data_IF_605982479866
#
_entry.id   IF_605982479866
#
_cell.length_a   1.000
_cell.length_b   1.000
_cell.length_c   1.000
_cell.angle_alpha   90.00
_cell.angle_beta   90.00
_cell.angle_gamma   90.00
#
_symmetry.space_group_name_H-M   'P 1'
#
loop_
_entity.id
_entity.type
_entity.pdbx_description
1 polymer ?
#
# COMPACT_ATOMS: atom_id res chain seq x y z
N UNK A 1 -49.66 -8.71 -3.10
CA UNK A 1 -48.73 -7.98 -2.31
C UNK A 1 -47.45 -7.32 -2.96
N UNK A 2 -47.87 -6.08 -3.83
CA UNK A 2 -46.23 -6.00 -4.24
C UNK A 2 -45.92 -4.24 -3.80
N UNK A 3 -44.42 -4.78 -2.66
CA UNK A 3 -44.16 -3.45 -2.22
C UNK A 3 -43.49 -2.44 -3.70
N UNK A 4 -44.11 -1.77 -4.20
CA UNK A 4 -43.17 -0.53 -5.12
C UNK A 4 -42.44 0.38 -3.52
N UNK A 5 -41.73 -0.01 -4.39
CA UNK A 5 -39.93 0.64 -3.84
C UNK A 5 -39.98 2.12 -4.29
N UNK A 6 -40.38 3.47 -4.15
CA UNK A 6 -40.44 4.58 -4.57
C UNK A 6 -38.95 5.17 -3.81
N UNK A 7 -37.91 5.03 -4.87
CA UNK A 7 -36.66 5.63 -4.50
C UNK A 7 -37.01 7.24 -4.95
N UNK A 8 -36.73 8.51 -4.15
CA UNK A 8 -36.37 9.32 -4.30
C UNK A 8 -35.38 9.91 -5.06
N UNK A 9 -35.58 10.87 -6.28
CA UNK A 9 -34.84 11.45 -7.15
C UNK A 9 -33.76 12.37 -6.60
N UNK A 10 -32.66 11.68 -6.92
CA UNK A 10 -31.13 12.59 -6.25
C UNK A 10 -31.19 13.92 -6.91
N UNK A 11 -31.37 14.88 -6.41
CA UNK A 11 -31.15 15.81 -6.69
C UNK A 11 -29.24 16.15 -7.03
N UNK A 12 -29.11 16.52 -8.47
CA UNK A 12 -27.78 16.90 -8.50
C UNK A 12 -27.52 18.46 -8.32
N UNK A 13 -26.62 18.67 -7.47
CA UNK A 13 -25.81 20.11 -7.08
C UNK A 13 -25.03 20.68 -8.16
N UNK A 14 -25.03 21.92 -8.60
CA UNK A 14 -24.05 22.47 -9.40
C UNK A 14 -22.66 22.62 -9.29
N UNK A 15 -22.08 21.52 -9.64
CA UNK A 15 -20.36 22.03 -9.47
C UNK A 15 -20.00 23.53 -9.57
N UNK A 16 -19.50 23.63 -8.66
CA UNK A 16 -19.26 25.64 -8.15
C UNK A 16 -17.41 25.27 -8.97
N UNK A 17 -17.38 25.50 -10.23
CA UNK A 17 -16.11 25.74 -10.91
C UNK A 17 -15.46 26.84 -9.88
N UNK A 18 -14.63 26.69 -8.92
CA UNK A 18 -13.26 27.45 -8.47
C UNK A 18 -12.56 28.50 -10.07
N UNK A 19 -12.33 29.47 -9.91
CA UNK A 19 -11.56 30.22 -10.42
C UNK A 19 -10.50 29.93 -10.71
N UNK A 20 -9.52 29.34 -12.09
CA UNK A 20 -7.97 29.38 -11.76
C UNK A 20 -7.07 30.07 -11.49
N UNK A 21 -5.89 30.62 -10.84
CA UNK A 21 -5.14 31.29 -10.65
C UNK A 21 -4.51 32.00 -11.50
N UNK A 22 -4.30 33.65 -12.47
CA UNK A 22 -3.95 33.99 -13.02
C UNK A 22 -2.37 33.89 -13.21
N UNK A 23 -2.03 33.53 -13.90
CA UNK A 23 -0.54 33.62 -14.11
C UNK A 23 0.10 35.01 -14.40
N UNK A 24 0.77 35.33 -12.88
CA UNK A 24 1.88 36.56 -12.91
C UNK A 24 2.71 35.80 -13.89
N UNK A 25 3.01 36.94 -14.65
CA UNK A 25 4.33 36.83 -16.25
C UNK A 25 5.71 37.20 -14.96
N UNK A 26 6.29 36.53 -14.76
CA UNK A 26 7.96 36.03 -14.13
C UNK A 26 8.79 36.66 -15.27
N UNK A 27 9.23 38.26 -15.90
CA UNK A 27 10.00 38.69 -16.67
C UNK A 27 11.17 38.00 -15.97
N UNK A 28 12.21 36.89 -17.05
CA UNK A 28 13.33 36.52 -17.40
C UNK A 28 14.41 37.88 -17.24
N UNK A 29 14.98 37.87 -16.26
CA UNK A 29 16.11 38.76 -16.61
C UNK A 29 17.48 37.67 -16.57
N UNK A 30 17.47 36.91 -17.61
CA UNK A 30 18.87 36.72 -18.16
C UNK A 30 19.83 37.96 -18.26
N UNK A 31 20.96 37.30 -18.35
CA UNK A 31 22.38 38.53 -18.79
C UNK A 31 22.20 39.93 -17.99
N UNK A 32 23.50 39.47 -16.82
CA UNK A 32 24.49 40.28 -16.41
C UNK A 32 25.04 39.39 -15.00
N UNK A 33 25.87 38.84 -15.25
CA UNK A 33 27.35 38.06 -14.50
C UNK A 33 27.88 36.91 -15.17
N UNK A 34 28.19 36.67 -16.33
CA UNK A 34 28.86 35.54 -16.72
C UNK A 34 30.20 36.13 -17.79
N UNK A 35 30.55 36.60 -17.04
CA UNK A 35 32.21 36.78 -17.62
C UNK A 35 33.48 37.49 -16.45
N UNK A 36 34.41 36.76 -16.53
CA UNK A 36 35.57 37.40 -15.38
C UNK A 36 35.47 36.70 -13.96
N UNK A 37 35.41 35.28 -13.90
CA UNK A 37 36.40 34.79 -12.96
C UNK A 37 36.66 33.37 -13.30
N UNK A 38 37.70 32.79 -14.31
CA UNK A 38 38.53 31.53 -14.10
C UNK A 38 39.43 31.44 -12.95
N UNK A 39 39.42 31.85 -11.98
CA UNK A 39 40.02 31.90 -10.36
C UNK A 39 39.26 31.29 -9.55
N UNK A 40 38.07 30.56 -9.62
CA UNK A 40 37.31 29.97 -8.18
C UNK A 40 37.26 28.33 -8.45
N UNK A 41 37.83 27.87 -9.76
CA UNK A 41 37.93 26.40 -9.89
C UNK A 41 39.59 25.73 -9.46
N UNK A 42 39.94 26.50 -8.79
CA UNK A 42 41.37 26.17 -8.30
C UNK A 42 41.45 25.75 -6.41
N UNK A 43 39.79 25.88 -5.65
CA UNK A 43 39.92 25.13 -4.06
C UNK A 43 38.94 24.17 -4.22
N UNK A 44 38.51 23.28 -5.06
CA UNK A 44 37.88 21.88 -5.05
C UNK A 44 38.45 20.71 -5.00
N UNK A 45 39.91 20.70 -3.83
CA UNK A 45 39.67 19.55 -3.98
C UNK A 45 38.94 18.36 -4.06
N UNK A 46 39.00 17.52 -4.46
CA UNK A 46 37.96 16.36 -4.60
C UNK A 46 38.29 15.41 -3.29
N UNK A 47 38.24 15.40 -2.81
CA UNK A 47 37.73 14.70 -1.06
C UNK A 47 37.76 13.29 -1.90
N UNK A 48 38.38 11.84 -1.79
CA UNK A 48 37.56 10.51 -2.02
C UNK A 48 36.91 10.30 -0.74
N UNK A 49 35.34 10.17 -1.19
CA UNK A 49 34.07 9.98 -0.61
C UNK A 49 34.24 8.68 -0.29
N UNK A 50 34.80 7.73 0.26
CA UNK A 50 35.20 6.88 0.84
C UNK A 50 35.76 6.55 2.12
N UNK A 51 34.43 7.22 3.37
CA UNK A 51 34.66 6.61 4.30
C UNK A 51 32.63 6.20 4.93
N UNK A 52 33.06 4.42 5.09
CA UNK A 52 31.64 3.82 5.41
C UNK A 52 31.64 4.06 6.62
N UNK A 53 31.15 5.59 7.70
CA UNK A 53 31.26 5.25 8.56
C UNK A 53 30.09 4.40 9.49
N UNK A 54 30.58 3.79 9.85
CA UNK A 54 29.57 2.88 10.78
C UNK A 54 29.12 3.24 12.13
N UNK A 55 29.20 4.48 12.29
CA UNK A 55 28.54 4.86 13.43
C UNK A 55 27.41 5.64 13.18
N UNK A 56 27.36 6.29 12.10
CA UNK A 56 26.04 7.08 11.28
C UNK A 56 24.98 6.31 10.79
N UNK A 57 25.19 5.04 11.20
CA UNK A 57 23.96 3.69 11.58
C UNK A 57 23.55 3.80 12.86
N UNK A 58 24.09 4.11 13.33
CA UNK A 58 23.65 3.92 14.99
C UNK A 58 22.47 4.76 15.44
N UNK A 59 23.10 6.39 14.84
CA UNK A 59 21.96 7.31 15.67
C UNK A 59 20.72 7.10 15.22
N UNK A 60 20.38 6.32 13.50
CA UNK A 60 19.21 6.40 12.80
C UNK A 60 18.21 5.12 13.32
N UNK A 61 19.26 4.18 14.31
CA UNK A 61 18.16 3.31 14.62
C UNK A 61 16.66 3.49 15.63
N UNK A 62 17.10 4.54 16.41
CA UNK A 62 16.40 4.71 17.59
C UNK A 62 14.92 5.73 16.34
N UNK A 63 14.66 5.94 15.74
CA UNK A 63 13.77 5.97 14.93
C UNK A 63 12.62 4.91 13.89
N UNK A 64 13.03 3.99 14.24
CA UNK A 64 12.06 2.37 14.64
C UNK A 64 11.09 2.84 15.26
N UNK A 65 9.28 3.18 14.79
CA UNK A 65 8.32 3.49 15.69
C UNK A 65 7.88 2.49 16.26
N UNK A 66 8.70 2.40 17.83
CA UNK A 66 7.63 1.50 18.74
C UNK A 66 7.04 2.45 19.55
N UNK A 67 5.84 2.76 19.26
CA UNK A 67 4.63 3.40 19.67
C UNK A 67 3.86 2.07 20.35
N UNK A 68 3.96 2.27 21.68
CA UNK A 68 3.19 1.39 22.19
C UNK A 68 1.65 1.10 21.46
N UNK A 69 1.06 -0.22 21.30
CA UNK A 69 0.10 -0.77 20.59
C UNK A 69 -0.98 0.00 21.78
N UNK A 70 -1.54 0.49 21.34
CA UNK A 70 -3.08 0.72 21.98
C UNK A 70 -3.70 -0.31 22.65
N UNK A 71 -4.58 -0.17 24.04
CA UNK A 71 -5.27 -1.67 24.84
C UNK A 71 -6.30 -1.73 23.87
N UNK A 72 -6.96 -0.59 22.69
CA UNK A 72 -7.95 -0.91 22.11
C UNK A 72 -8.03 -1.86 20.92
N UNK A 73 -6.67 -1.76 20.61
CA UNK A 73 -5.88 -2.43 19.44
C UNK A 73 -5.61 -3.89 19.29
N UNK A 74 -5.21 -4.02 20.99
CA UNK A 74 -4.66 -5.74 21.27
C UNK A 74 -6.15 -5.70 21.32
N UNK A 75 -7.12 -5.83 22.19
CA UNK A 75 -8.13 -6.38 22.11
C UNK A 75 -9.08 -6.74 20.83
N UNK A 76 -8.88 -6.04 19.71
CA UNK A 76 -9.20 -6.46 18.38
C UNK A 76 -8.57 -7.29 17.58
N UNK A 77 -7.56 -7.13 18.01
CA UNK A 77 -6.75 -8.24 16.97
C UNK A 77 -7.37 -9.79 17.29
N UNK A 78 -7.64 -10.53 16.30
CA UNK A 78 -7.84 -12.03 16.14
C UNK A 78 -6.37 -12.60 16.74
N UNK A 79 -7.31 -13.57 17.79
CA UNK A 79 -6.47 -14.48 18.52
C UNK A 79 -6.33 -16.25 17.87
N UNK A 80 -7.40 -16.21 17.41
CA UNK A 80 -7.47 -17.37 16.64
C UNK A 80 -6.17 -17.66 14.80
N UNK A 81 -5.94 -18.81 15.04
CA UNK A 81 -5.23 -18.82 13.48
C UNK A 81 -6.64 -19.27 12.68
N UNK A 82 -6.11 -18.60 11.13
CA UNK A 82 -6.63 -18.58 9.86
C UNK A 82 -6.91 -20.14 9.53
N UNK A 83 -7.17 -20.96 10.37
CA UNK A 83 -7.79 -22.52 9.87
C UNK A 83 -9.06 -22.65 10.68
N UNK A 84 -9.48 -23.65 10.28
CA UNK A 84 -10.40 -24.48 10.84
C UNK A 84 -10.19 -25.78 11.91
N UNK A 85 -8.80 -25.69 11.51
CA UNK A 85 -8.02 -27.00 12.33
C UNK A 85 -8.21 -26.86 14.29
N UNK A 86 -8.92 -28.01 14.38
CA UNK A 86 -8.92 -27.90 15.82
C UNK A 86 -10.13 -26.91 16.48
N UNK A 87 -10.88 -26.38 15.91
CA UNK A 87 -11.89 -25.71 16.33
C UNK A 87 -13.55 -26.32 16.49
N UNK A 88 -14.00 -26.30 17.41
CA UNK A 88 -15.23 -26.94 18.23
C UNK A 88 -16.27 -26.52 17.69
N UNK A 89 -17.27 -27.59 16.38
CA UNK A 89 -18.12 -26.66 15.79
C UNK A 89 -19.50 -26.26 16.95
N UNK A 90 -19.88 -27.16 17.86
CA UNK A 90 -20.46 -26.76 18.93
C UNK A 90 -21.05 -25.34 19.36
N UNK A 91 -19.83 -25.12 19.94
CA UNK A 91 -19.20 -23.57 20.03
C UNK A 91 -19.23 -22.35 19.08
N UNK A 92 -20.11 -21.92 18.77
CA UNK A 92 -20.62 -20.92 18.12
C UNK A 92 -19.92 -19.81 17.78
N UNK A 93 -19.08 -19.36 18.72
CA UNK A 93 -18.26 -18.35 19.42
C UNK A 93 -17.28 -18.33 18.35
N UNK A 94 -16.39 -19.77 18.71
CA UNK A 94 -15.36 -20.10 18.15
C UNK A 94 -15.29 -20.44 17.02
N UNK A 95 -16.67 -20.96 16.32
CA UNK A 95 -16.43 -21.35 14.88
C UNK A 95 -16.40 -19.66 14.38
N UNK A 96 -17.30 -18.58 15.12
CA UNK A 96 -17.32 -17.12 14.39
C UNK A 96 -16.59 -16.99 14.46
N UNK A 97 -15.16 -16.72 15.28
CA UNK A 97 -13.84 -16.46 15.13
C UNK A 97 -12.55 -16.75 14.01
N UNK A 98 -13.27 -18.58 14.15
CA UNK A 98 -12.39 -18.63 13.10
C UNK A 98 -12.67 -18.56 11.68
N UNK A 99 -14.00 -18.53 11.21
CA UNK A 99 -14.58 -17.49 9.59
C UNK A 99 -14.26 -16.16 10.01
N UNK A 100 -14.54 -15.47 10.76
CA UNK A 100 -13.64 -14.02 10.99
C UNK A 100 -12.28 -13.81 10.54
N UNK A 101 -11.48 -15.20 11.13
CA UNK A 101 -9.90 -15.12 11.17
C UNK A 101 -9.57 -14.94 9.50
N UNK A 102 -9.95 -16.19 9.00
CA UNK A 102 -9.84 -16.31 7.72
C UNK A 102 -10.49 -15.40 6.39
N UNK A 103 -11.53 -14.77 6.60
CA UNK A 103 -11.78 -13.69 5.77
C UNK A 103 -11.28 -12.74 6.26
N UNK A 104 -10.68 -12.09 7.38
CA UNK A 104 -9.89 -11.40 7.37
C UNK A 104 -8.25 -10.88 7.06
N UNK A 105 -8.09 -12.41 6.66
CA UNK A 105 -6.39 -12.75 5.96
C UNK A 105 -6.79 -12.41 4.65
N UNK A 106 -7.96 -12.76 3.94
CA UNK A 106 -8.44 -12.98 2.67
C UNK A 106 -8.23 -11.67 1.78
N UNK A 107 -9.08 -10.40 2.74
CA UNK A 107 -8.78 -8.96 3.02
C UNK A 107 -7.15 -8.22 3.07
N UNK A 108 -6.92 -8.94 3.70
CA UNK A 108 -5.19 -8.45 3.58
C UNK A 108 -4.53 -8.75 2.26
N UNK A 109 -4.51 -10.01 1.89
CA UNK A 109 -4.17 -10.39 0.82
C UNK A 109 -4.35 -9.14 -0.37
N UNK A 110 -5.50 -9.23 -0.33
CA UNK A 110 -6.51 -8.03 -1.52
C UNK A 110 -5.99 -6.43 -1.18
N UNK A 111 -5.79 -5.84 0.25
CA UNK A 111 -5.03 -4.51 0.31
C UNK A 111 -3.47 -4.64 -0.40
N UNK A 112 -3.16 -6.11 0.06
CA UNK A 112 -1.28 -5.64 -0.13
C UNK A 112 -1.50 -5.51 -1.83
N UNK A 113 -2.35 -6.32 -2.63
CA UNK A 113 -2.20 -6.16 -4.35
C UNK A 113 -2.80 -4.87 -4.22
N UNK A 114 -3.72 -4.46 -3.89
CA UNK A 114 -3.71 -2.92 -3.95
C UNK A 114 -2.94 -1.97 -3.84
N UNK A 115 -2.02 -2.27 -2.80
CA UNK A 115 -0.94 -1.08 -2.47
C UNK A 115 0.10 -1.26 -3.55
N UNK A 116 0.23 -2.61 -3.87
CA UNK A 116 1.19 -2.56 -5.29
C UNK A 116 0.69 -1.96 -6.66
N UNK A 117 -0.45 -2.32 -7.18
CA UNK A 117 -1.29 -1.52 -7.58
C UNK A 117 -1.19 0.01 -7.60
N UNK A 118 -0.85 0.59 -6.43
CA UNK A 118 -1.31 2.29 -6.21
C UNK A 118 0.16 2.33 -6.83
N UNK A 119 1.32 1.37 -5.98
CA UNK A 119 2.56 1.89 -6.51
C UNK A 119 3.12 1.63 -8.09
N UNK A 120 2.40 0.90 -8.77
CA UNK A 120 2.37 0.73 -10.30
C UNK A 120 2.10 1.66 -10.97
N UNK A 121 0.86 2.22 -10.42
CA UNK A 121 0.28 3.44 -11.06
C UNK A 121 1.14 4.91 -11.14
N UNK A 122 1.74 4.85 -9.75
CA UNK A 122 3.16 5.72 -9.21
C UNK A 122 4.12 5.71 -10.23
N UNK A 123 4.73 4.01 -11.04
CA UNK A 123 5.58 3.86 -11.72
C UNK A 123 5.28 4.50 -13.15
N UNK A 124 4.49 4.23 -13.43
CA UNK A 124 3.46 4.81 -14.81
C UNK A 124 3.79 5.97 -14.87
N UNK A 125 2.84 7.14 -14.11
CA UNK A 125 2.88 8.05 -14.33
C UNK A 125 4.49 9.09 -14.29
N UNK A 126 5.56 8.74 -13.20
CA UNK A 126 6.69 8.85 -13.54
C UNK A 126 7.62 8.36 -14.51
N UNK A 127 7.77 7.50 -15.06
CA UNK A 127 8.47 7.23 -16.13
C UNK A 127 7.87 7.53 -17.34
N UNK A 128 6.66 7.69 -17.69
CA UNK A 128 6.04 8.04 -19.08
C UNK A 128 6.21 6.98 -19.74
N UNK A 129 6.36 6.91 -21.24
CA UNK A 129 7.26 6.17 -22.14
C UNK A 129 8.21 5.12 -22.05
N UNK A 130 8.77 4.85 -20.90
CA UNK A 130 9.89 4.32 -20.34
C UNK A 130 9.00 3.15 -19.34
N UNK A 131 7.84 2.97 -19.09
CA UNK A 131 7.39 2.13 -18.23
C UNK A 131 7.60 0.51 -18.16
N UNK A 132 7.53 0.15 -19.52
CA UNK A 132 7.92 -1.20 -19.75
C UNK A 132 9.12 -1.62 -19.13
N UNK A 133 10.93 -0.82 -19.29
CA UNK A 133 11.33 -1.36 -18.88
C UNK A 133 11.75 -1.54 -17.52
N UNK A 134 11.23 -0.18 -17.14
CA UNK A 134 11.44 0.42 -15.39
C UNK A 134 10.28 -0.18 -14.50
N UNK A 135 9.13 -0.56 -14.82
CA UNK A 135 8.19 -0.91 -13.85
C UNK A 135 7.72 -2.56 -14.47
N UNK A 136 8.64 -2.97 -14.92
CA UNK A 136 8.34 -4.57 -14.63
C UNK A 136 8.06 -5.63 -13.58
N UNK A 137 9.33 -5.05 -12.83
CA UNK A 137 9.14 -5.45 -11.77
C UNK A 137 7.58 -5.48 -11.04
N UNK A 138 7.12 -4.50 -10.67
CA UNK A 138 5.87 -4.10 -10.01
C UNK A 138 4.75 -4.73 -10.63
N UNK A 139 4.65 -5.20 -11.84
CA UNK A 139 3.56 -5.61 -13.31
C UNK A 139 3.76 -6.93 -12.78
N UNK A 140 4.93 -7.70 -12.54
CA UNK A 140 5.31 -9.19 -12.02
C UNK A 140 4.96 -9.15 -11.21
N UNK A 141 5.10 -8.84 -10.02
CA UNK A 141 5.04 -8.55 -8.62
C UNK A 141 3.24 -8.94 -8.71
N UNK A 142 2.81 -7.68 -8.95
CA UNK A 142 0.96 -7.69 -9.19
C UNK A 142 0.44 -8.83 -9.69
N UNK A 143 0.95 -9.40 -10.96
CA UNK A 143 0.32 -10.67 -11.05
C UNK A 143 0.53 -12.21 -10.52
N UNK A 144 1.55 -11.88 -9.80
CA UNK A 144 1.82 -13.14 -8.40
C UNK A 144 0.61 -12.92 -7.35
N UNK A 145 0.47 -12.04 -6.93
CA UNK A 145 -0.77 -11.40 -6.09
C UNK A 145 -1.93 -11.40 -6.16
N UNK A 146 -2.13 -11.28 -7.70
CA UNK A 146 -3.89 -11.57 -8.34
C UNK A 146 -4.48 -13.12 -8.17
N UNK A 147 -3.49 -13.88 -8.22
CA UNK A 147 -3.44 -15.36 -7.85
C UNK A 147 -4.75 -15.72 -6.79
N UNK A 148 -4.38 -14.83 -5.77
CA UNK A 148 -4.79 -14.63 -4.05
C UNK A 148 -5.80 -13.68 -3.69
N UNK A 149 -5.62 -12.30 -4.37
CA UNK A 149 -5.88 -11.32 -3.91
C UNK A 149 -7.37 -11.42 -4.17
N UNK A 150 -8.70 -12.71 -4.30
CA UNK A 150 -9.71 -12.49 -4.36
C UNK A 150 -10.60 -12.94 -3.24
N UNK A 151 -11.31 -12.48 -2.51
CA UNK A 151 -11.76 -12.87 -1.45
C UNK A 151 -12.81 -14.32 -2.01
N UNK A 152 -12.46 -15.25 -1.23
CA UNK A 152 -13.12 -16.77 -2.11
C UNK A 152 -14.39 -16.84 -0.61
N UNK A 153 -14.30 -16.06 0.38
CA UNK A 153 -15.04 -16.97 1.60
C UNK A 153 -14.42 -17.86 2.31
N UNK A 154 -15.41 -18.50 3.07
CA UNK A 154 -15.16 -18.99 4.54
C UNK A 154 -15.60 -20.96 3.97
N UNK A 155 -16.78 -20.39 3.43
CA UNK A 155 -17.19 -21.68 3.26
C UNK A 155 -16.71 -23.22 2.16
N UNK A 156 -15.89 -22.93 1.79
CA UNK A 156 -15.14 -23.41 0.87
C UNK A 156 -14.21 -24.28 1.56
N UNK A 157 -13.29 -23.32 2.73
CA UNK A 157 -12.50 -24.04 3.48
C UNK A 157 -13.27 -24.88 4.87
N UNK A 158 -14.27 -24.03 4.97
CA UNK A 158 -15.62 -24.77 6.17
C UNK A 158 -16.07 -26.40 5.58
N UNK A 159 -16.10 -26.54 4.51
CA UNK A 159 -17.26 -27.83 3.80
C UNK A 159 -15.77 -28.69 3.58
N UNK A 160 -14.75 -28.45 2.84
CA UNK A 160 -13.84 -29.24 2.72
C UNK A 160 -12.47 -29.37 3.32
N UNK A 161 -12.97 -29.85 4.30
CA UNK A 161 -11.63 -30.23 5.57
C UNK A 161 -10.76 -31.70 4.85
N UNK A 162 -9.96 -31.73 4.25
CA UNK A 162 -9.09 -32.07 4.01
C UNK A 162 -8.27 -32.67 5.32
N UNK A 163 -8.85 -33.42 6.63
CA UNK A 163 -8.36 -34.28 7.59
C UNK A 163 -6.30 -34.16 6.90
N UNK A 164 -5.66 -33.46 7.53
CA UNK A 164 -4.15 -33.63 7.35
C UNK A 164 -3.55 -35.23 7.20
N UNK A 165 -4.30 -35.86 8.10
CA UNK A 165 -4.46 -37.55 8.08
C UNK A 165 -4.33 -38.27 6.48
N UNK A 166 -5.13 -37.28 5.79
CA UNK A 166 -6.00 -37.93 4.69
C UNK A 166 -4.75 -37.13 3.05
N UNK A 167 -4.21 -36.28 3.56
CA UNK A 167 -3.42 -35.74 2.02
C UNK A 167 -1.84 -36.66 2.30
N UNK A 168 -1.85 -37.87 1.36
CA UNK A 168 -1.20 -38.01 1.35
C UNK A 168 -0.26 -37.89 -0.09
#
# INVERSE_FOLDING_TARGET
MRCHVHWPPIAAEPIQSSPAPTLARIRTTADANYRTSTAWIALYRVSPIDRRDSSARAHLAAAAMPTPESELFLAKKPKVAPTFDGVDYEDNKALKAAQDAIIREQWVRSMMARLVREEMGKCYRREGVNHLEKCGHLRERYFELLKDAKVKGYLFAQQNYVDEALKR
#
